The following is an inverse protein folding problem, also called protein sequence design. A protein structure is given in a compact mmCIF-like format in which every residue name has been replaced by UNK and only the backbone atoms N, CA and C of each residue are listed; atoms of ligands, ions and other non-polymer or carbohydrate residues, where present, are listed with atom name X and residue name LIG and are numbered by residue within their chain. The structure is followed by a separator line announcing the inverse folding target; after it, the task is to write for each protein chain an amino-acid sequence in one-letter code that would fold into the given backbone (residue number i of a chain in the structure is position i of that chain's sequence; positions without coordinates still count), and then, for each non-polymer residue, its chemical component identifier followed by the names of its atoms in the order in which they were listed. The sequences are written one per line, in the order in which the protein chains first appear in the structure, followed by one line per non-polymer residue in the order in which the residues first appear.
data_IF_175020656121
#
_entry.id   IF_175020656121
#
_cell.length_a   1.000
_cell.length_b   1.000
_cell.length_c   1.000
_cell.angle_alpha   90.00
_cell.angle_beta   90.00
_cell.angle_gamma   90.00
#
_symmetry.space_group_name_H-M   'P 1'
#
loop_
_entity.id
_entity.type
_entity.pdbx_description
1 polymer ?
#
# COMPACT_ATOMS: atom_id res chain seq x y z
N UNK A 1 -11.59 -22.04 -46.31
CA UNK A 1 -11.74 -23.17 -46.92
C UNK A 1 -10.96 -23.58 -47.86
N UNK A 2 -9.78 -23.14 -47.77
CA UNK A 2 -8.90 -24.35 -48.76
C UNK A 2 -7.86 -25.01 -47.73
N UNK A 3 -7.79 -25.03 -46.26
CA UNK A 3 -7.11 -25.91 -45.72
C UNK A 3 -7.28 -27.18 -45.28
N UNK A 4 -8.91 -27.62 -45.56
CA UNK A 4 -9.22 -28.85 -45.45
C UNK A 4 -9.03 -30.04 -46.75
N UNK A 5 -8.50 -29.69 -47.38
CA UNK A 5 -8.28 -30.36 -49.01
C UNK A 5 -6.97 -30.84 -48.85
N UNK A 6 -5.97 -30.14 -47.87
CA UNK A 6 -4.53 -31.09 -47.77
C UNK A 6 -4.78 -32.09 -47.05
N UNK A 7 -5.44 -32.47 -45.60
CA UNK A 7 -5.17 -33.66 -44.62
C UNK A 7 -5.78 -34.65 -45.10
N UNK A 8 -6.85 -34.97 -46.32
CA UNK A 8 -7.49 -35.67 -47.05
C UNK A 8 -6.71 -36.51 -47.66
N UNK A 9 -5.11 -36.49 -47.80
CA UNK A 9 -4.54 -37.04 -49.17
C UNK A 9 -3.57 -37.90 -48.63
N UNK A 10 -3.07 -37.66 -47.11
CA UNK A 10 -2.01 -38.39 -46.51
C UNK A 10 -2.77 -40.05 -45.76
N UNK A 11 -3.55 -40.96 -46.76
CA UNK A 11 -4.05 -42.20 -45.45
C UNK A 11 -3.18 -43.04 -46.81
N UNK A 12 -1.70 -43.85 -46.28
CA UNK A 12 -1.09 -44.74 -45.90
C UNK A 12 0.11 -44.49 -45.81
N UNK A 13 0.45 -45.05 -44.99
CA UNK A 13 1.20 -46.11 -44.56
C UNK A 13 1.89 -46.60 -42.73
N UNK A 14 1.99 -47.63 -42.74
CA UNK A 14 1.51 -48.62 -41.27
C UNK A 14 2.61 -47.84 -40.37
N UNK A 15 2.03 -48.24 -39.16
CA UNK A 15 3.15 -48.72 -38.20
C UNK A 15 3.18 -48.06 -36.79
N UNK A 16 2.29 -47.61 -35.74
CA UNK A 16 3.29 -46.99 -34.78
C UNK A 16 2.03 -46.41 -33.18
N UNK A 17 1.65 -47.55 -32.55
CA UNK A 17 0.73 -47.27 -31.36
C UNK A 17 1.42 -45.91 -30.56
N UNK A 18 0.56 -45.44 -30.94
CA UNK A 18 0.53 -43.72 -29.97
C UNK A 18 -1.17 -43.22 -30.21
N UNK A 19 -1.69 -43.33 -29.31
CA UNK A 19 -3.33 -42.70 -28.84
C UNK A 19 -2.69 -41.17 -28.70
N UNK A 20 -2.83 -40.71 -29.98
CA UNK A 20 -2.60 -38.73 -29.68
C UNK A 20 -3.84 -38.37 -28.90
N UNK A 21 -3.67 -38.36 -27.84
CA UNK A 21 -4.89 -37.78 -26.84
C UNK A 21 -5.08 -36.33 -27.54
N UNK A 22 -6.59 -36.44 -27.67
CA UNK A 22 -7.42 -35.35 -28.55
C UNK A 22 -7.39 -33.76 -27.74
N UNK A 23 -7.04 -33.98 -26.13
CA UNK A 23 -6.84 -32.95 -24.93
C UNK A 23 -5.54 -31.89 -25.77
N UNK A 24 -4.73 -32.85 -26.51
CA UNK A 24 -3.28 -31.90 -26.44
C UNK A 24 -3.65 -31.06 -27.95
N UNK A 25 -4.70 -31.52 -28.80
CA UNK A 25 -4.41 -30.95 -30.21
C UNK A 25 -6.04 -29.89 -29.76
N UNK A 26 -6.78 -29.84 -28.92
CA UNK A 26 -7.42 -28.83 -28.20
C UNK A 26 -7.02 -27.42 -27.90
N UNK A 27 -5.46 -28.15 -26.68
CA UNK A 27 -5.17 -27.04 -26.22
C UNK A 27 -4.33 -26.42 -27.06
N UNK A 28 -3.44 -27.09 -28.13
CA UNK A 28 -3.02 -26.74 -29.28
C UNK A 28 -3.64 -25.77 -29.89
N UNK A 29 -4.73 -25.92 -30.58
CA UNK A 29 -5.58 -24.91 -31.62
C UNK A 29 -6.58 -23.98 -30.16
N UNK A 30 -6.55 -24.24 -29.21
CA UNK A 30 -6.76 -22.99 -28.32
C UNK A 30 -5.72 -22.14 -28.13
N UNK A 31 -4.67 -22.19 -27.94
CA UNK A 31 -3.20 -22.05 -27.59
C UNK A 31 -3.06 -21.15 -29.37
N UNK A 32 -3.49 -21.40 -30.42
CA UNK A 32 -3.03 -21.31 -31.83
C UNK A 32 -4.39 -20.55 -31.95
N UNK A 33 -5.36 -20.25 -31.27
CA UNK A 33 -6.37 -19.12 -31.30
C UNK A 33 -6.64 -17.99 -30.79
N UNK A 34 -5.56 -18.32 -29.89
CA UNK A 34 -5.32 -17.43 -28.65
C UNK A 34 -4.21 -16.28 -29.43
N UNK A 35 -3.30 -17.00 -30.15
CA UNK A 35 -2.07 -16.22 -30.41
C UNK A 35 -2.57 -15.15 -31.68
N UNK A 36 -3.18 -16.02 -32.12
CA UNK A 36 -3.87 -15.18 -33.56
C UNK A 36 -5.14 -14.29 -33.60
N UNK A 37 -5.69 -14.00 -32.59
CA UNK A 37 -6.52 -12.61 -31.96
C UNK A 37 -6.11 -11.71 -30.95
N UNK A 38 -4.95 -11.37 -31.10
CA UNK A 38 -4.92 -9.95 -30.46
C UNK A 38 -6.18 -9.23 -30.17
N UNK A 39 -7.10 -9.77 -29.18
CA UNK A 39 -8.07 -8.68 -29.06
C UNK A 39 -7.52 -7.08 -29.04
N UNK A 40 -7.61 -5.79 -30.19
CA UNK A 40 -7.29 -4.43 -29.91
C UNK A 40 -7.37 -3.76 -28.61
N UNK A 41 -8.66 -4.25 -27.39
CA UNK A 41 -8.57 -3.85 -26.04
C UNK A 41 -7.42 -4.01 -25.32
N UNK A 42 -7.24 -5.87 -25.74
CA UNK A 42 -5.68 -6.02 -24.42
C UNK A 42 -4.75 -5.21 -24.86
N UNK A 43 -4.50 -5.24 -26.28
CA UNK A 43 -2.96 -4.33 -26.77
C UNK A 43 -2.57 -3.29 -26.25
N UNK A 44 -4.12 -1.99 -26.23
CA UNK A 44 -4.26 -1.17 -26.04
C UNK A 44 -3.98 -0.82 -24.39
N UNK A 45 -4.52 -1.67 -23.82
CA UNK A 45 -4.13 -1.89 -21.74
C UNK A 45 -2.42 -2.28 -22.02
N UNK A 46 -2.19 -3.40 -22.64
CA UNK A 46 -0.70 -4.10 -22.69
C UNK A 46 0.09 -2.36 -23.17
N UNK A 47 -0.09 -1.75 -24.04
CA UNK A 47 1.19 -0.94 -24.06
C UNK A 47 0.41 0.17 -22.64
N UNK A 48 -0.37 0.58 -22.38
CA UNK A 48 -0.61 1.50 -21.22
C UNK A 48 -0.03 1.21 -20.02
N UNK A 49 0.36 -0.01 -19.81
CA UNK A 49 1.05 -0.48 -18.64
C UNK A 49 2.50 -0.65 -18.28
N UNK A 50 2.55 -0.91 -19.95
CA UNK A 50 3.88 -0.99 -20.10
C UNK A 50 4.72 0.42 -20.62
N UNK A 51 3.96 1.32 -20.33
CA UNK A 51 4.33 2.70 -20.86
C UNK A 51 4.40 2.86 -19.35
N UNK A 52 3.41 3.16 -18.12
CA UNK A 52 3.40 3.59 -16.70
C UNK A 52 4.97 2.64 -16.41
N UNK A 53 4.98 1.42 -16.46
CA UNK A 53 6.29 0.48 -16.12
C UNK A 53 7.64 1.06 -16.94
N UNK A 54 7.84 1.70 -17.72
CA UNK A 54 8.69 2.32 -18.20
C UNK A 54 9.31 3.43 -18.18
N UNK A 55 7.68 4.33 -17.55
CA UNK A 55 8.24 5.84 -17.22
C UNK A 55 8.06 5.69 -15.53
N UNK A 56 7.77 5.07 -14.97
CA UNK A 56 7.06 5.42 -13.33
C UNK A 56 7.77 4.08 -12.42
N UNK A 57 7.53 2.92 -12.87
CA UNK A 57 8.06 2.09 -12.00
C UNK A 57 9.12 0.60 -12.25
N UNK A 58 10.01 1.30 -13.16
CA UNK A 58 11.31 0.41 -14.26
C UNK A 58 12.15 0.15 -12.44
N UNK A 59 12.64 1.36 -12.13
CA UNK A 59 13.23 1.53 -11.29
C UNK A 59 13.72 0.60 -9.95
N UNK A 60 12.30 -0.37 -9.66
CA UNK A 60 12.10 -0.82 -8.34
C UNK A 60 11.29 -2.32 -9.07
N UNK A 61 11.38 -3.16 -7.79
CA UNK A 61 10.55 -4.76 -7.91
C UNK A 61 8.98 -4.04 -8.13
N UNK A 62 8.61 -4.94 -8.56
CA UNK A 62 7.27 -5.03 -9.05
C UNK A 62 6.60 -5.88 -8.31
N UNK A 63 5.63 -6.01 -7.27
CA UNK A 63 4.51 -6.98 -6.94
C UNK A 63 3.02 -7.00 -7.93
N UNK A 64 3.05 -7.76 -8.39
CA UNK A 64 2.00 -7.77 -9.56
C UNK A 64 0.44 -8.94 -8.77
N UNK A 65 -0.17 -7.80 -8.28
CA UNK A 65 -1.45 -8.92 -7.40
C UNK A 65 -2.52 -8.79 -8.39
N UNK A 66 -3.63 -9.76 -8.21
CA UNK A 66 -4.90 -9.99 -8.53
C UNK A 66 -5.97 -10.91 -7.83
N UNK A 67 -7.01 -10.32 -8.26
CA UNK A 67 -8.09 -10.78 -8.01
C UNK A 67 -8.87 -12.69 -7.97
N UNK A 68 -9.95 -12.57 -7.35
CA UNK A 68 -10.46 -13.82 -7.94
C UNK A 68 -10.92 -13.86 -9.14
N UNK A 69 -11.00 -13.00 -10.09
CA UNK A 69 -12.16 -12.61 -11.36
C UNK A 69 -10.91 -12.74 -12.49
N UNK A 70 -9.33 -12.39 -12.10
CA UNK A 70 -8.11 -12.56 -12.72
C UNK A 70 -8.07 -13.96 -12.08
N UNK A 71 -8.18 -14.80 -11.58
CA UNK A 71 -7.82 -16.21 -11.52
C UNK A 71 -9.26 -17.09 -12.25
N UNK A 72 -10.34 -16.81 -11.95
CA UNK A 72 -11.38 -17.99 -12.39
C UNK A 72 -11.91 -17.33 -13.78
N UNK A 73 -12.23 -16.56 -13.98
CA UNK A 73 -12.56 -16.22 -15.75
C UNK A 73 -11.58 -16.23 -16.13
N UNK A 74 -11.78 -16.84 -17.78
CA UNK A 74 -10.64 -17.00 -18.55
C UNK A 74 -10.50 -16.06 -19.88
N UNK A 75 -11.66 -15.42 -19.64
CA UNK A 75 -11.01 -14.09 -20.06
C UNK A 75 -10.05 -13.38 -19.91
N UNK A 76 -10.15 -12.98 -18.75
CA UNK A 76 -9.29 -12.18 -17.64
C UNK A 76 -8.19 -13.07 -17.29
N UNK A 77 -8.51 -14.25 -17.50
CA UNK A 77 -6.64 -14.84 -17.07
C UNK A 77 -5.90 -14.77 -17.73
N UNK A 78 -6.67 -14.55 -19.25
CA UNK A 78 -5.75 -14.56 -20.84
C UNK A 78 -5.11 -13.20 -20.37
N UNK A 79 -6.15 -11.97 -20.61
CA UNK A 79 -5.36 -10.72 -19.99
C UNK A 79 -4.60 -10.74 -19.18
N UNK A 80 -4.75 -11.16 -18.17
CA UNK A 80 -3.20 -11.20 -16.81
C UNK A 80 -2.42 -11.92 -17.87
N UNK A 81 -2.32 -12.81 -18.42
CA UNK A 81 -1.15 -14.04 -19.10
C UNK A 81 -0.61 -13.05 -19.77
N UNK A 82 -1.01 -12.33 -21.12
CA UNK A 82 -0.59 -12.11 -21.98
C UNK A 82 0.11 -10.60 -21.43
N UNK A 83 -0.65 -9.42 -20.37
CA UNK A 83 0.64 -8.79 -20.00
C UNK A 83 1.82 -8.97 -19.21
N UNK A 84 1.31 -9.88 -18.24
CA UNK A 84 2.69 -10.53 -17.61
C UNK A 84 4.36 -10.95 -19.14
N UNK A 85 3.88 -11.50 -20.22
CA UNK A 85 4.18 -11.98 -20.99
C UNK A 85 5.77 -10.74 -21.22
N UNK A 86 4.90 -9.79 -21.55
CA UNK A 86 5.55 -8.44 -22.08
C UNK A 86 6.54 -8.10 -20.96
N UNK A 87 6.36 -8.44 -19.72
CA UNK A 87 7.29 -7.65 -18.36
C UNK A 87 8.46 -8.02 -18.89
N UNK A 88 9.76 -8.44 -20.07
CA UNK A 88 10.72 -9.35 -19.70
C UNK A 88 11.91 -8.83 -19.36
N UNK A 89 11.77 -6.77 -19.00
CA UNK A 89 12.76 -6.36 -18.25
C UNK A 89 12.55 -5.90 -17.23
N UNK A 90 11.52 -6.10 -16.49
CA UNK A 90 11.62 -6.01 -15.11
C UNK A 90 11.55 -7.19 -13.82
N UNK A 91 12.18 -6.73 -12.99
CA UNK A 91 11.87 -7.79 -11.73
C UNK A 91 10.78 -7.72 -10.97
N UNK A 92 9.77 -9.00 -11.37
CA UNK A 92 8.25 -9.09 -10.48
C UNK A 92 8.31 -10.13 -9.52
N UNK A 93 7.21 -10.45 -9.02
CA UNK A 93 6.57 -11.30 -8.17
C UNK A 93 5.22 -11.18 -8.39
N UNK A 94 4.67 -12.29 -8.62
CA UNK A 94 2.89 -12.25 -8.54
C UNK A 94 2.85 -12.76 -7.74
N UNK A 95 1.26 -12.37 -7.03
CA UNK A 95 0.29 -12.76 -5.92
C UNK A 95 -1.13 -13.41 -6.10
N UNK A 96 -1.32 -14.34 -5.73
CA UNK A 96 -2.83 -13.75 -5.75
C UNK A 96 -3.27 -13.21 -4.60
N UNK A 97 -4.28 -12.53 -4.15
CA UNK A 97 -4.95 -11.44 -3.24
C UNK A 97 -5.25 -12.12 -1.90
N UNK A 98 -5.03 -13.50 -2.01
CA UNK A 98 -5.34 -14.10 -0.67
C UNK A 98 -3.90 -14.37 -0.19
N UNK A 99 -2.59 -14.88 -1.01
CA UNK A 99 -1.65 -15.00 -0.18
C UNK A 99 -0.59 -13.85 0.15
N UNK A 100 -1.19 -12.59 -0.58
CA UNK A 100 -0.16 -11.74 0.14
C UNK A 100 -0.66 -10.72 1.06
N UNK A 101 0.07 -10.78 2.04
CA UNK A 101 0.81 -9.98 3.15
C UNK A 101 1.47 -8.95 3.58
N UNK A 102 0.96 -7.67 3.36
CA UNK A 102 2.32 -6.80 3.55
C UNK A 102 3.10 -7.23 4.90
N UNK A 103 2.78 -7.50 5.88
CA UNK A 103 3.48 -7.72 6.89
C UNK A 103 4.64 -9.17 6.91
N UNK A 104 3.99 -9.86 5.94
CA UNK A 104 4.71 -11.14 6.27
C UNK A 104 5.98 -11.05 4.92
N UNK A 105 5.76 -10.27 3.86
CA UNK A 105 6.97 -10.24 2.79
C UNK A 105 7.96 -8.63 2.73
N UNK A 106 7.76 -7.77 3.53
CA UNK A 106 8.83 -7.18 4.11
C UNK A 106 10.33 -7.43 4.78
N UNK A 107 10.27 -8.90 5.41
CA UNK A 107 11.14 -10.04 6.10
C UNK A 107 12.38 -10.08 4.64
N UNK A 108 11.98 -9.71 3.41
CA UNK A 108 12.70 -10.38 2.47
C UNK A 108 13.38 -9.42 1.10
N UNK A 109 12.65 -8.52 1.02
CA UNK A 109 12.12 -7.73 -0.14
C UNK A 109 13.50 -6.73 -0.22
N UNK A 110 13.60 -6.03 -1.61
CA UNK A 110 14.45 -5.18 -1.81
C UNK A 110 14.30 -3.68 -1.63
N UNK A 111 15.04 -3.50 -1.21
CA UNK A 111 14.83 -1.76 -1.00
C UNK A 111 14.21 -0.79 -1.15
N UNK A 112 12.99 -0.95 -2.73
CA UNK A 112 12.29 -0.14 -3.31
C UNK A 112 11.22 -1.42 -4.03
N UNK A 113 9.87 -1.36 -3.55
CA UNK A 113 8.54 -2.21 -4.46
C UNK A 113 7.52 -0.79 -4.37
N UNK A 114 7.17 -1.87 -6.09
CA UNK A 114 6.05 -1.17 -6.51
C UNK A 114 5.23 -2.01 -6.34
N UNK A 115 3.76 -1.74 -6.56
CA UNK A 115 2.63 -2.21 -6.88
C UNK A 115 2.08 -2.43 -8.18
N UNK A 116 1.77 -3.39 -8.90
CA UNK A 116 0.40 -3.51 -9.92
C UNK A 116 -0.62 -4.22 -9.53
N UNK A 117 -1.78 -3.67 -9.45
CA UNK A 117 -3.12 -3.94 -9.12
C UNK A 117 -4.26 -4.85 -10.19
N UNK A 118 -4.40 -5.52 -10.20
CA UNK A 118 -5.59 -6.26 -11.29
C UNK A 118 -6.64 -6.67 -10.16
N UNK A 119 -8.18 -6.11 -10.23
CA UNK A 119 -8.84 -6.21 -9.56
C UNK A 119 -10.06 -5.78 -10.09
N UNK A 120 -11.05 -6.53 -9.82
CA UNK A 120 -12.52 -6.04 -9.71
C UNK A 120 -13.18 -4.84 -8.31
N UNK A 121 -12.85 -5.24 -7.62
CA UNK A 121 -13.01 -4.35 -6.71
C UNK A 121 -11.63 -3.57 -5.99
N UNK A 122 -11.14 -2.16 -6.03
CA UNK A 122 -10.05 -1.47 -5.50
C UNK A 122 -10.07 -1.23 -4.26
N UNK A 123 -11.61 -1.54 -3.39
CA UNK A 123 -11.18 -1.40 -2.06
C UNK A 123 -10.76 -2.57 -1.20
N UNK A 124 -11.50 -3.64 -1.80
CA UNK A 124 -10.94 -5.20 -1.37
C UNK A 124 -9.24 -5.14 -1.17
N UNK A 125 -8.88 -4.85 -2.10
CA UNK A 125 -7.74 -5.64 -2.65
C UNK A 125 -6.69 -4.16 -1.46
N UNK A 126 -7.07 -2.76 -1.31
CA UNK A 126 -6.34 -2.03 -0.65
C UNK A 126 -6.17 -2.18 0.57
N UNK A 127 -7.60 -2.75 1.08
CA UNK A 127 -7.23 -2.93 2.79
C UNK A 127 -6.35 -4.10 3.14
N UNK A 128 -5.75 -4.83 2.28
CA UNK A 128 -4.56 -6.11 2.23
C UNK A 128 -3.19 -5.46 2.55
N UNK A 129 -3.05 -4.29 1.87
CA UNK A 129 -1.60 -3.46 2.03
C UNK A 129 -1.70 -2.60 2.99
N UNK A 130 -0.80 -2.34 3.75
CA UNK A 130 -0.48 -1.51 4.88
C UNK A 130 -0.60 0.65 4.09
N UNK A 131 -0.04 1.06 5.13
CA UNK A 131 0.12 2.40 4.91
C UNK A 131 1.08 2.27 3.55
N UNK A 132 1.43 2.78 2.88
CA UNK A 132 2.50 2.66 1.75
C UNK A 132 2.50 4.11 1.07
N UNK A 133 3.58 4.51 1.80
CA UNK A 133 3.71 5.86 1.88
C UNK A 133 5.07 6.27 1.07
N UNK A 134 5.79 5.80 -0.09
CA UNK A 134 7.07 5.47 -0.85
C UNK A 134 6.67 4.90 -1.88
N UNK A 135 6.32 3.94 -1.87
CA UNK A 135 5.80 3.16 -2.97
C UNK A 135 4.94 3.53 -4.02
N UNK A 136 4.66 3.31 -4.92
CA UNK A 136 4.01 3.77 -6.39
C UNK A 136 2.63 2.70 -6.72
N UNK A 137 1.98 2.57 -6.48
CA UNK A 137 0.51 1.62 -6.75
C UNK A 137 -0.03 1.87 -7.89
N UNK A 138 0.06 1.32 -8.89
CA UNK A 138 -1.12 1.02 -9.95
C UNK A 138 -2.13 0.13 -10.04
N UNK A 139 -3.24 0.68 -9.67
CA UNK A 139 -4.65 -0.02 -10.00
C UNK A 139 -5.09 -0.37 -11.46
N UNK A 140 -5.21 -1.42 -11.80
CA UNK A 140 -6.05 -1.58 -13.42
C UNK A 140 -7.53 -2.22 -12.65
N UNK A 141 -8.30 -1.62 -12.83
CA UNK A 141 -9.74 -1.98 -12.36
C UNK A 141 -10.66 -2.15 -13.11
N UNK A 142 -11.32 -3.50 -13.02
CA UNK A 142 -12.87 -3.33 -14.61
C UNK A 142 -13.82 -3.16 -13.35
N UNK A 143 -13.63 -2.46 -12.43
CA UNK A 143 -14.83 -1.37 -11.31
C UNK A 143 -15.34 -0.95 -12.48
N UNK A 144 -16.57 0.22 -11.84
CA UNK A 144 -17.89 0.57 -12.15
C UNK A 144 -17.29 2.06 -11.78
N UNK A 145 -17.43 3.01 -12.96
CA UNK A 145 -17.32 4.41 -12.34
C UNK A 145 -17.74 4.62 -10.69
N UNK A 146 -18.96 4.39 -10.55
CA UNK A 146 -18.86 4.88 -9.12
C UNK A 146 -18.37 4.01 -8.31
N UNK A 147 -17.65 2.71 -8.18
CA UNK A 147 -17.42 1.92 -7.34
C UNK A 147 -15.19 2.80 -7.35
N UNK A 148 -14.92 3.45 -8.46
CA UNK A 148 -13.60 3.98 -8.48
C UNK A 148 -13.75 5.65 -7.10
N UNK A 149 -14.70 5.76 -7.82
CA UNK A 149 -15.58 7.13 -6.89
C UNK A 149 -15.44 7.22 -5.75
N UNK A 150 -16.54 5.82 -4.95
CA UNK A 150 -16.48 5.13 -3.60
C UNK A 150 -14.92 4.86 -2.74
N UNK A 151 -14.21 4.26 -3.70
CA UNK A 151 -12.81 4.06 -3.25
C UNK A 151 -12.17 5.13 -2.79
N UNK A 152 -12.16 6.14 -3.83
CA UNK A 152 -11.11 7.26 -3.67
C UNK A 152 -11.53 8.30 -2.16
N UNK A 153 -13.41 7.88 -1.30
CA UNK A 153 -13.10 8.27 -0.36
C UNK A 153 -13.12 7.56 0.99
N UNK A 154 -12.62 6.38 0.22
CA UNK A 154 -12.64 5.72 1.79
C UNK A 154 -10.95 5.50 2.55
N UNK A 155 -10.94 5.12 3.39
CA UNK A 155 -9.43 5.16 4.30
C UNK A 155 -8.74 4.12 3.53
N UNK A 156 -8.77 3.38 2.86
CA UNK A 156 -8.02 2.38 2.33
C UNK A 156 -7.24 3.39 0.95
N UNK A 157 -8.02 4.01 0.46
CA UNK A 157 -6.91 4.70 -0.19
C UNK A 157 -6.48 5.93 0.09
N UNK A 158 -7.02 6.15 1.66
CA UNK A 158 -6.39 7.32 1.91
C UNK A 158 -4.70 6.75 2.60
N UNK A 159 -4.80 5.31 2.84
CA UNK A 159 -3.71 4.95 3.33
C UNK A 159 -2.40 4.80 2.41
N UNK A 160 -2.47 5.00 0.79
CA UNK A 160 -2.05 4.78 -0.20
C UNK A 160 -1.85 6.41 -0.64
N UNK A 161 -0.25 6.54 -0.65
CA UNK A 161 0.17 8.43 -0.85
C UNK A 161 0.37 8.34 -2.42
N UNK A 162 0.80 7.64 -3.04
CA UNK A 162 1.16 7.31 -4.70
C UNK A 162 0.39 6.31 -4.97
N UNK A 163 -1.13 6.97 -5.31
CA UNK A 163 -2.37 5.58 -5.99
C UNK A 163 -2.37 6.17 -7.71
N UNK A 164 -1.99 6.05 -8.34
CA UNK A 164 -2.78 6.14 -9.79
C UNK A 164 -3.58 5.13 -10.28
N UNK A 165 -5.31 4.89 -10.87
CA UNK A 165 -6.19 4.29 -10.70
C UNK A 165 -6.35 4.30 -12.57
N UNK A 166 -6.28 3.01 -13.03
CA UNK A 166 -7.09 3.07 -14.56
C UNK A 166 -8.20 1.82 -14.57
N UNK A 167 -9.53 2.78 -14.94
CA UNK A 167 -10.84 2.43 -15.18
C UNK A 167 -10.68 1.58 -16.22
N UNK A 168 -10.11 0.02 -17.09
CA UNK A 168 -10.03 -0.80 -17.92
C UNK A 168 -11.38 -1.37 -18.19
N UNK A 169 -12.52 -1.25 -17.39
CA UNK A 169 -14.09 -1.77 -17.35
C UNK A 169 -14.42 -1.15 -18.55
N UNK A 170 -14.65 0.00 -19.35
CA UNK A 170 -15.16 0.23 -20.45
C UNK A 170 -14.26 -0.11 -21.59
N UNK A 171 -13.12 -0.50 -21.17
CA UNK A 171 -12.18 -0.84 -22.60
C UNK A 171 -11.90 -2.59 -22.38
N UNK A 172 -12.29 -3.31 -21.56
CA UNK A 172 -12.25 -4.57 -21.74
C UNK A 172 -13.79 -5.02 -21.65
N UNK A 173 -14.77 -4.70 -21.17
CA UNK A 173 -16.01 -5.33 -21.27
C UNK A 173 -17.35 -4.61 -21.93
N UNK A 174 -17.05 -3.30 -22.93
CA UNK A 174 -17.45 -2.41 -24.07
C UNK A 174 -17.53 -3.61 -25.38
N UNK A 175 -18.19 -3.84 -25.81
CA UNK A 175 -18.54 -5.07 -26.86
C UNK A 175 -18.44 -4.54 -28.57
N UNK A 176 -18.78 -3.24 -28.36
CA UNK A 176 -18.45 -2.30 -29.73
C UNK A 176 -17.31 -2.02 -30.71
N UNK A 177 -17.32 -3.30 -31.51
CA UNK A 177 -16.73 -3.67 -32.54
C UNK A 177 -15.62 -2.63 -33.19
N UNK A 178 -15.78 -1.09 -32.76
CA UNK A 178 -15.56 0.15 -33.57
C UNK A 178 -14.92 1.11 -33.59
N UNK A 179 -14.61 0.75 -32.25
CA UNK A 179 -13.42 1.62 -31.36
C UNK A 179 -13.17 1.39 -30.26
N UNK A 180 -11.86 1.12 -30.07
CA UNK A 180 -11.20 1.24 -28.56
C UNK A 180 -11.44 1.92 -27.63
N UNK A 181 -12.55 1.86 -26.71
CA UNK A 181 -12.62 2.63 -26.03
C UNK A 181 -11.31 2.99 -24.71
N UNK A 182 -11.28 4.42 -24.32
CA UNK A 182 -10.54 5.35 -23.96
C UNK A 182 -9.87 4.75 -22.37
N UNK A 183 -9.09 4.81 -21.91
CA UNK A 183 -8.84 4.22 -20.46
C UNK A 183 -8.43 5.86 -19.60
N UNK A 184 -9.47 5.51 -18.61
CA UNK A 184 -9.44 7.01 -17.56
C UNK A 184 -8.21 6.88 -16.87
N UNK A 185 -7.94 7.27 -16.69
CA UNK A 185 -6.48 7.25 -15.60
C UNK A 185 -6.60 8.80 -14.25
N UNK A 186 -6.93 7.88 -12.90
CA UNK A 186 -7.34 8.69 -11.91
C UNK A 186 -6.07 8.60 -10.91
N UNK A 187 -5.71 10.27 -9.84
CA UNK A 187 -5.44 9.68 -8.55
C UNK A 187 -6.28 10.35 -7.56
N UNK A 188 -5.87 10.40 -6.44
CA UNK A 188 -6.84 11.31 -5.18
C UNK A 188 -6.05 12.65 -5.03
N UNK A 189 -6.84 13.68 -4.24
CA UNK A 189 -6.49 14.62 -3.13
C UNK A 189 -6.85 14.37 -1.97
N UNK A 190 -5.53 14.05 -1.11
CA UNK A 190 -5.80 13.98 0.50
C UNK A 190 -6.16 15.12 1.33
N UNK A 191 -6.56 14.85 2.11
CA UNK A 191 -6.88 15.43 3.57
C UNK A 191 -7.33 16.90 2.28
N UNK A 192 -8.56 17.03 1.76
CA UNK A 192 -9.23 17.99 1.18
C UNK A 192 -9.88 18.98 2.43
N UNK A 193 -10.19 18.77 3.42
CA UNK A 193 -10.89 19.23 4.24
C UNK A 193 -10.41 18.84 5.73
N UNK A 194 -10.67 19.41 7.21
CA UNK A 194 -10.37 18.89 8.53
C UNK A 194 -11.06 17.33 8.96
N UNK A 195 -11.96 16.81 7.99
CA UNK A 195 -12.39 15.43 8.54
C UNK A 195 -11.07 14.75 8.09
N UNK A 196 -10.55 14.77 7.06
CA UNK A 196 -9.41 14.24 6.67
C UNK A 196 -10.24 13.24 5.26
N UNK A 197 -10.92 13.96 4.48
CA UNK A 197 -11.55 13.45 3.22
C UNK A 197 -10.19 13.46 2.30
N UNK A 198 -10.75 12.48 1.21
CA UNK A 198 -10.06 12.12 -0.24
C UNK A 198 -11.18 12.37 -1.02
N UNK A 199 -11.01 12.80 -2.52
CA UNK A 199 -11.41 13.46 -3.26
C UNK A 199 -10.72 12.46 -4.69
N UNK A 200 -11.50 12.18 -6.14
CA UNK A 200 -10.72 11.57 -7.24
C UNK A 200 -10.53 13.00 -7.64
N UNK A 201 -9.71 13.05 -8.77
CA UNK A 201 -8.91 13.58 -9.59
C UNK A 201 -8.60 12.83 -10.63
N UNK A 202 -9.20 13.41 -12.22
CA UNK A 202 -8.80 12.62 -13.20
C UNK A 202 -7.40 13.77 -13.59
N UNK A 203 -6.21 12.63 -14.01
CA UNK A 203 -5.32 13.34 -14.79
C UNK A 203 -5.15 13.09 -15.84
N UNK A 204 -5.48 12.06 -16.99
CA UNK A 204 -5.76 12.11 -18.24
C UNK A 204 -6.13 10.93 -18.31
N UNK A 205 -6.04 10.89 -19.90
CA UNK A 205 -6.83 9.91 -20.52
C UNK A 205 -5.87 8.64 -21.27
N UNK A 206 -5.64 7.45 -21.61
CA UNK A 206 -5.53 7.24 -22.52
C UNK A 206 -5.59 6.72 -23.79
N UNK A 207 -5.11 7.07 -24.86
CA UNK A 207 -6.08 7.01 -26.19
C UNK A 207 -4.89 6.68 -27.21
N UNK A 208 -5.65 5.84 -27.87
CA UNK A 208 -4.25 5.94 -29.33
C UNK A 208 -3.17 5.63 -29.12
N UNK A 209 -2.54 4.85 -28.06
CA UNK A 209 -1.29 4.58 -27.57
C UNK A 209 -0.96 5.62 -27.21
N UNK A 210 -1.34 6.79 -26.84
CA UNK A 210 -0.70 8.23 -26.08
C UNK A 210 -1.97 8.79 -24.92
N UNK A 211 -0.92 9.86 -24.03
CA UNK A 211 -1.94 10.21 -22.93
C UNK A 211 -1.91 11.62 -23.80
N UNK A 212 -3.30 11.44 -23.38
CA UNK A 212 -4.39 12.98 -23.79
C UNK A 212 -3.61 13.98 -23.21
N UNK A 213 -3.03 14.47 -22.18
CA UNK A 213 -2.49 15.16 -21.51
C UNK A 213 -0.62 14.76 -20.82
N UNK A 214 0.12 14.69 -22.35
CA UNK A 214 1.74 14.04 -21.53
C UNK A 214 2.67 14.70 -20.07
N UNK A 215 2.24 16.11 -20.18
CA UNK A 215 2.70 16.92 -19.68
C UNK A 215 2.52 16.98 -17.77
N UNK A 216 1.52 15.76 -17.78
CA UNK A 216 0.51 15.72 -16.48
C UNK A 216 2.07 14.59 -15.96
N UNK A 217 2.29 14.22 -14.69
CA UNK A 217 2.93 14.05 -13.94
C UNK A 217 1.60 12.51 -12.88
N UNK A 218 1.77 11.49 -13.37
CA UNK A 218 0.84 10.43 -13.44
C UNK A 218 1.06 10.44 -11.80
N UNK A 219 1.84 10.66 -10.91
CA UNK A 219 2.39 10.12 -9.33
C UNK A 219 3.01 11.70 -8.45
N UNK A 220 1.84 12.73 -8.54
CA UNK A 220 1.91 14.11 -8.28
C UNK A 220 2.45 14.10 -6.27
N UNK A 221 3.21 15.41 -6.49
CA UNK A 221 3.18 15.07 -5.22
C UNK A 221 1.95 15.58 -4.19
N UNK A 222 2.17 14.99 -2.85
CA UNK A 222 1.12 15.19 -2.05
C UNK A 222 1.15 15.75 -0.55
N UNK A 223 0.06 16.29 -0.17
CA UNK A 223 0.27 17.32 1.01
C UNK A 223 1.14 18.33 0.68
N UNK A 224 1.05 19.30 -0.27
CA UNK A 224 2.08 20.47 -0.35
C UNK A 224 1.41 21.57 0.57
N UNK A 225 0.05 21.41 0.81
CA UNK A 225 -0.29 22.52 1.64
C UNK A 225 -0.82 21.85 3.20
N UNK A 226 0.24 20.70 3.55
CA UNK A 226 -0.09 19.77 5.07
C UNK A 226 -1.68 19.09 4.59
N UNK A 227 -1.90 19.15 6.01
CA UNK A 227 -3.14 18.12 6.28
C UNK A 227 -4.51 18.64 6.67
N UNK A 228 -4.54 19.98 6.64
CA UNK A 228 -5.66 21.35 6.31
C UNK A 228 -5.95 21.47 7.59
N UNK A 229 -5.52 21.43 8.06
CA UNK A 229 -6.28 21.42 9.89
C UNK A 229 -6.89 20.13 10.42
N UNK A 230 -6.28 18.93 10.18
CA UNK A 230 -7.09 17.78 10.18
C UNK A 230 -6.85 17.37 11.60
N UNK A 231 -7.67 16.45 12.38
CA UNK A 231 -7.48 16.49 13.90
C UNK A 231 -7.35 15.30 14.11
N UNK A 232 -6.10 14.85 14.54
CA UNK A 232 -5.36 13.88 14.39
C UNK A 232 -5.69 13.48 16.26
N UNK A 233 -6.26 12.16 16.90
CA UNK A 233 -6.45 11.99 17.51
C UNK A 233 -4.99 10.63 18.58
N UNK A 234 -4.76 11.43 19.57
CA UNK A 234 -3.23 10.89 20.10
C UNK A 234 -3.46 10.48 21.23
N UNK A 235 -3.15 9.05 21.53
CA UNK A 235 -3.00 8.46 22.71
C UNK A 235 -1.20 8.50 23.32
N UNK A 236 -1.56 8.94 24.85
CA UNK A 236 -0.96 9.60 25.67
C UNK A 236 -0.61 8.70 26.68
N UNK A 237 0.69 8.00 27.60
CA UNK A 237 0.82 7.74 28.51
C UNK A 237 1.80 9.02 29.39
N UNK A 238 1.64 8.96 30.65
CA UNK A 238 2.71 10.44 31.01
C UNK A 238 3.79 9.35 31.62
N UNK A 239 4.94 10.24 31.10
CA UNK A 239 6.55 9.61 31.62
C UNK A 239 7.33 10.92 31.37
N UNK A 240 7.50 11.67 32.42
CA UNK A 240 8.27 12.52 32.66
C UNK A 240 9.86 12.90 32.38
N UNK A 241 10.50 13.45 31.57
CA UNK A 241 10.22 14.69 31.26
C UNK A 241 9.70 14.28 29.83
N UNK A 242 9.51 13.53 29.09
CA UNK A 242 9.00 13.21 27.48
C UNK A 242 7.76 13.58 27.15
N UNK A 243 6.49 13.19 28.30
CA UNK A 243 5.55 13.63 28.28
C UNK A 243 4.61 13.79 29.67
N UNK A 244 3.84 14.24 30.06
CA UNK A 244 3.55 14.58 31.33
C UNK A 244 2.55 15.74 31.38
N UNK A 245 1.28 16.16 32.59
CA UNK A 245 0.77 16.60 32.63
C UNK A 245 0.82 17.54 33.21
N UNK A 246 0.41 19.10 33.05
CA UNK A 246 0.84 20.34 33.95
C UNK A 246 -0.61 20.86 33.93
N UNK A 247 -0.70 21.37 35.42
CA UNK A 247 -1.76 22.14 35.95
C UNK A 247 -1.51 23.84 35.47
N UNK A 248 -2.41 24.00 34.76
CA UNK A 248 -2.41 25.24 34.62
C UNK A 248 -3.33 26.13 36.07
N UNK A 249 -2.42 26.94 36.63
CA UNK A 249 -3.48 27.19 37.63
C UNK A 249 -4.51 28.30 38.17
N UNK A 250 -3.99 29.35 36.30
CA UNK A 250 -4.71 30.54 36.34
C UNK A 250 -6.05 30.84 35.78
N UNK A 251 -6.95 29.87 35.78
CA UNK A 251 -8.43 30.19 35.30
C UNK A 251 -9.13 28.88 35.69
N UNK A 252 -9.99 29.59 36.75
CA UNK A 252 -11.86 29.12 36.72
C UNK A 252 -12.00 27.59 36.74
N UNK A 253 -11.63 26.67 37.69
CA UNK A 253 -13.45 25.71 38.00
C UNK A 253 -13.04 24.68 36.96
N UNK A 254 -12.96 24.67 35.96
CA UNK A 254 -12.19 23.87 35.29
C UNK A 254 -10.87 23.02 34.98
N UNK A 255 -10.22 21.80 35.76
CA UNK A 255 -8.96 22.15 35.99
C UNK A 255 -8.57 21.34 34.30
N UNK A 256 -8.07 22.21 33.04
CA UNK A 256 -7.84 21.73 32.22
C UNK A 256 -6.28 20.83 32.09
N UNK A 257 -6.40 19.70 32.28
CA UNK A 257 -5.04 19.14 32.38
C UNK A 257 -4.67 19.87 30.95
N UNK A 258 -3.32 20.17 30.89
CA UNK A 258 -2.14 20.57 29.55
C UNK A 258 -1.64 19.44 30.07
N UNK A 259 -1.23 18.82 28.83
CA UNK A 259 -0.02 18.50 28.93
C UNK A 259 1.21 18.75 28.05
N UNK A 260 2.01 18.64 28.25
CA UNK A 260 3.56 19.39 28.21
C UNK A 260 4.52 18.05 28.20
N UNK A 261 5.80 18.08 26.95
CA UNK A 261 6.52 17.10 27.17
C UNK A 261 7.34 17.86 26.28
N UNK A 262 8.63 17.32 26.13
CA UNK A 262 9.92 16.73 24.98
C UNK A 262 8.99 16.44 23.48
N UNK A 263 8.46 15.54 23.85
CA UNK A 263 7.66 14.79 22.33
C UNK A 263 5.99 15.80 22.29
N UNK A 264 5.61 16.19 23.37
CA UNK A 264 4.11 16.82 22.97
C UNK A 264 4.92 18.13 21.95
N UNK A 265 5.85 18.78 22.60
CA UNK A 265 5.96 20.19 21.97
C UNK A 265 7.11 20.06 20.34
N UNK A 266 7.38 18.79 20.58
CA UNK A 266 8.16 18.42 19.32
C UNK A 266 6.66 18.27 18.13
N UNK A 267 5.70 17.51 18.84
CA UNK A 267 4.74 17.31 17.81
C UNK A 267 3.82 18.50 17.19
N UNK A 268 3.78 19.45 18.77
CA UNK A 268 3.20 20.72 18.10
C UNK A 268 4.22 21.26 16.89
N UNK A 269 5.38 21.46 16.93
CA UNK A 269 5.65 22.19 16.01
C UNK A 269 5.93 21.60 14.81
N UNK A 270 5.70 20.37 14.66
CA UNK A 270 5.34 19.56 13.34
C UNK A 270 4.02 19.93 12.90
N UNK A 271 3.11 19.89 13.87
CA UNK A 271 1.81 19.98 13.40
C UNK A 271 1.33 21.63 13.13
N UNK A 272 2.33 22.40 13.31
CA UNK A 272 2.88 23.76 12.75
C UNK A 272 2.90 24.20 11.49
N UNK A 273 3.73 23.10 11.18
CA UNK A 273 4.56 23.17 9.97
C UNK A 273 3.48 22.14 8.71
N UNK A 274 3.20 21.12 9.10
CA UNK A 274 2.32 20.52 8.14
C UNK A 274 0.66 20.30 8.26
N UNK A 275 0.40 22.05 9.18
CA UNK A 275 -1.12 22.18 9.64
C UNK A 275 -1.86 21.19 9.85
N UNK A 276 -1.86 20.88 10.73
CA UNK A 276 -2.71 19.88 11.53
C UNK A 276 -2.96 20.34 12.96
N UNK A 277 -4.23 19.54 13.55
CA UNK A 277 -4.83 19.55 15.01
C UNK A 277 -4.23 18.54 15.86
N UNK A 278 -4.05 18.54 17.13
CA UNK A 278 -3.81 17.32 17.68
C UNK A 278 -5.39 17.04 19.01
N UNK A 279 -5.85 15.74 18.93
CA UNK A 279 -7.02 15.83 20.03
C UNK A 279 -6.15 14.72 21.32
N UNK A 280 -5.53 15.00 22.27
CA UNK A 280 -4.96 14.08 23.54
C UNK A 280 -5.89 13.51 24.17
N UNK A 281 -5.78 12.10 24.31
CA UNK A 281 -6.27 11.60 25.26
C UNK A 281 -5.62 10.40 26.11
N UNK A 282 -5.71 10.15 27.30
CA UNK A 282 -5.16 8.88 27.82
C UNK A 282 -5.12 7.78 27.12
N UNK A 283 -3.81 6.82 27.13
CA UNK A 283 -4.31 5.37 27.19
C UNK A 283 -5.25 4.59 27.36
N UNK A 284 -5.82 3.56 26.94
CA UNK A 284 -6.98 2.97 27.86
C UNK A 284 -6.69 2.50 28.74
N UNK A 285 -6.76 2.17 29.79
CA UNK A 285 -6.65 1.63 30.84
C UNK A 285 -6.96 -0.26 30.77
N UNK A 286 -5.54 -0.85 30.82
CA UNK A 286 -5.27 -2.35 30.85
C UNK A 286 -5.68 -3.10 32.09
N UNK A 287 -6.63 -4.30 32.35
CA UNK A 287 -6.41 -4.34 33.61
C UNK A 287 -5.51 -5.48 34.06
N UNK A 288 -4.26 -5.47 33.34
CA UNK A 288 -3.35 -5.98 33.86
C UNK A 288 -1.98 -4.78 33.79
N UNK A 289 -1.28 -5.12 35.07
CA UNK A 289 -0.40 -4.02 35.34
C UNK A 289 0.73 -3.54 34.42
N UNK A 290 1.40 -5.05 34.15
CA UNK A 290 2.13 -5.36 33.62
C UNK A 290 2.76 -4.83 32.16
N UNK A 291 1.87 -4.16 31.49
CA UNK A 291 1.71 -3.94 29.87
C UNK A 291 1.42 -2.43 29.66
N UNK A 292 1.81 -1.22 30.83
CA UNK A 292 1.63 -0.11 31.14
C UNK A 292 2.07 0.73 30.15
N UNK A 293 2.69 0.43 28.91
CA UNK A 293 3.62 1.46 28.14
C UNK A 293 2.95 0.59 26.10
N UNK A 294 2.21 -0.64 26.47
CA UNK A 294 1.41 -1.34 25.29
C UNK A 294 0.16 -1.15 25.84
N UNK A 295 -0.51 -0.14 26.38
CA UNK A 295 -1.69 0.22 25.98
C UNK A 295 -1.77 1.04 24.63
N UNK A 296 -0.62 1.92 24.40
CA UNK A 296 -0.32 2.61 22.96
C UNK A 296 -1.20 2.29 21.96
N UNK A 297 -0.12 1.03 22.28
CA UNK A 297 -0.20 0.27 20.46
C UNK A 297 -1.21 -0.14 20.90
N UNK A 298 -1.58 -0.75 21.66
CA UNK A 298 -3.16 -1.29 21.46
C UNK A 298 -4.29 -0.25 20.77
N UNK A 299 -4.26 1.13 21.22
CA UNK A 299 -5.19 2.13 21.22
C UNK A 299 -4.98 2.46 19.94
N UNK A 300 -3.41 1.99 19.08
CA UNK A 300 -3.25 2.20 17.53
C UNK A 300 -3.68 0.98 16.73
N UNK A 301 -3.83 -0.44 17.34
CA UNK A 301 -4.01 -1.60 16.44
C UNK A 301 -5.47 -1.69 16.39
N UNK A 302 -6.06 -0.57 17.41
CA UNK A 302 -7.78 -0.95 17.72
C UNK A 302 -8.64 0.48 16.78
N UNK A 303 -7.71 1.14 16.29
CA UNK A 303 -7.85 2.43 15.68
C UNK A 303 -8.90 3.44 16.56
N UNK A 304 -8.36 3.25 18.21
CA UNK A 304 -8.79 4.35 18.99
C UNK A 304 -7.79 5.90 18.89
N UNK A 305 -6.88 5.43 18.35
CA UNK A 305 -5.80 6.85 18.03
C UNK A 305 -5.27 6.19 16.72
N UNK A 306 -4.70 7.28 16.17
CA UNK A 306 -4.03 7.13 14.66
C UNK A 306 -2.70 7.67 15.78
N UNK A 307 -1.78 8.47 16.71
CA UNK A 307 -0.69 8.40 17.06
C UNK A 307 -0.64 8.13 18.62
N UNK A 308 0.66 7.50 18.70
CA UNK A 308 1.01 7.11 20.40
C UNK A 308 2.33 8.19 20.39
N UNK A 309 2.11 8.31 21.77
CA UNK A 309 3.42 8.68 22.53
C UNK A 309 3.47 8.79 23.99
N UNK A 310 4.49 8.50 24.64
CA UNK A 310 5.25 8.10 25.28
C UNK A 310 6.56 7.26 26.28
N UNK A 311 7.52 8.23 25.10
CA UNK A 311 8.69 7.67 25.30
C UNK A 311 8.61 6.17 24.98
N UNK A 312 7.91 5.88 23.94
CA UNK A 312 8.52 3.99 23.94
C UNK A 312 9.70 3.89 23.09
N UNK A 313 10.09 2.78 23.67
CA UNK A 313 11.25 2.09 23.15
C UNK A 313 10.79 1.24 21.89
N UNK A 314 11.01 1.21 20.87
CA UNK A 314 11.62 0.79 19.41
C UNK A 314 11.65 -0.36 19.92
N UNK A 315 11.52 -1.83 19.70
CA UNK A 315 11.31 -3.21 19.89
C UNK A 315 10.88 -3.87 18.47
N UNK A 316 11.66 -5.17 18.15
CA UNK A 316 11.03 -5.66 17.23
C UNK A 316 9.74 -6.66 17.22
N UNK A 317 9.10 -6.18 18.66
CA UNK A 317 7.98 -6.83 18.97
C UNK A 317 7.20 -5.90 19.08
N UNK A 318 7.03 -4.82 18.74
CA UNK A 318 6.10 -3.43 18.52
C UNK A 318 6.48 -3.06 17.28
N UNK A 319 7.65 -3.28 16.90
CA UNK A 319 7.51 -2.50 14.76
C UNK A 319 6.62 -3.23 14.19
N UNK A 320 6.70 -4.90 14.75
CA UNK A 320 5.49 -5.76 13.80
C UNK A 320 4.53 -5.56 13.66
N UNK A 321 3.53 -4.45 15.11
CA UNK A 321 2.17 -4.19 15.56
C UNK A 321 2.00 -3.16 14.99
N UNK A 322 2.79 -1.93 15.22
CA UNK A 322 2.61 -0.47 14.47
C UNK A 322 3.63 -0.09 13.74
N UNK A 323 3.52 1.36 12.92
CA UNK A 323 4.75 1.50 11.93
C UNK A 323 5.41 2.56 13.22
N UNK A 324 6.47 2.92 13.17
CA UNK A 324 6.97 3.97 13.95
C UNK A 324 8.17 5.63 12.94
N UNK A 325 8.55 6.49 13.82
CA UNK A 325 8.78 7.81 13.46
C UNK A 325 10.24 7.94 13.51
N UNK A 326 11.32 7.87 12.56
CA UNK A 326 12.25 8.12 12.65
C UNK A 326 12.74 8.35 14.23
N UNK A 327 13.86 7.78 14.38
CA UNK A 327 14.27 7.75 16.12
C UNK A 327 14.73 9.28 16.43
N UNK A 328 13.89 9.99 17.26
CA UNK A 328 14.05 11.22 17.50
C UNK A 328 14.92 11.26 19.08
N UNK A 329 15.16 10.22 19.65
CA UNK A 329 16.64 9.95 20.94
C UNK A 329 16.37 9.27 20.91
N UNK A 330 17.93 8.33 21.43
CA UNK A 330 18.03 7.48 22.18
C UNK A 330 18.79 7.69 23.17
N UNK A 331 18.44 6.08 23.90
CA UNK A 331 18.86 6.42 25.42
C UNK A 331 19.49 4.60 25.50
N UNK A 332 19.87 4.18 26.67
CA UNK A 332 21.30 3.22 27.13
C UNK A 332 20.45 3.05 28.61
N UNK A 333 20.65 1.50 28.67
CA UNK A 333 20.24 1.02 29.95
C UNK A 333 21.15 1.06 30.96
N UNK A 334 21.34 2.27 31.67
CA UNK A 334 22.04 2.57 32.40
C UNK A 334 21.64 2.28 33.82
N UNK A 335 22.70 2.01 35.11
CA UNK A 335 22.52 1.65 36.44
C UNK A 335 22.75 3.35 36.81
N UNK A 336 21.57 3.65 37.82
CA UNK A 336 21.54 4.63 38.68
C UNK A 336 21.77 4.05 40.25
N UNK A 337 22.92 4.37 40.43
CA UNK A 337 22.73 3.99 42.32
C UNK A 337 23.25 5.58 42.82
N UNK A 338 22.27 5.19 44.38
CA UNK A 338 22.17 6.40 45.06
C UNK A 338 23.99 6.20 45.52
N UNK A 339 24.37 7.68 45.45
CA UNK A 339 25.41 8.21 45.63
C UNK A 339 26.03 7.62 46.84
N UNK A 340 27.21 7.07 47.12
CA UNK A 340 28.08 6.29 48.01
C UNK A 340 28.84 7.51 48.99
N UNK A 341 28.35 8.07 49.63
CA UNK A 341 29.63 9.18 50.54
C UNK A 341 30.16 8.53 51.75
N UNK A 342 30.12 7.26 51.56
CA UNK A 342 31.05 5.90 52.01
C UNK A 342 32.14 5.49 51.56
N UNK A 343 33.17 7.20 51.30
CA UNK A 343 34.72 6.72 51.24
C UNK A 343 35.26 5.67 52.35
N UNK A 344 34.88 4.15 52.42
CA UNK A 344 35.80 3.53 52.75
C UNK A 344 37.20 2.82 52.24
N UNK A 345 38.38 3.29 52.27
CA UNK A 345 39.68 3.35 51.91
C UNK A 345 39.16 1.27 52.14
N UNK A 346 39.13 0.43 51.09
CA UNK A 346 39.40 -0.78 50.91
C UNK A 346 39.34 -1.37 49.34
N UNK A 347 40.84 -1.53 48.83
CA UNK A 347 41.64 -2.06 47.79
C UNK A 347 40.41 -3.29 47.53
N UNK A 348 39.61 -3.07 47.09
CA UNK A 348 38.90 -4.29 46.35
C UNK A 348 38.63 -4.41 45.03
N UNK A 349 39.01 -5.06 43.44
CA UNK A 349 39.03 -4.73 42.48
C UNK A 349 37.94 -5.69 42.56
N UNK A 350 36.76 -4.78 41.57
CA UNK A 350 35.89 -5.37 41.38
C UNK A 350 36.17 -6.41 39.97
N UNK A 351 35.65 -6.97 39.62
CA UNK A 351 35.82 -8.17 38.11
C UNK A 351 34.57 -8.31 38.09
N UNK A 352 34.24 -7.10 37.06
CA UNK A 352 32.80 -7.86 36.40
C UNK A 352 33.32 -8.10 35.24
N UNK A 353 33.01 -9.69 34.72
CA UNK A 353 33.22 -10.06 33.57
C UNK A 353 32.05 -10.19 32.55
N UNK A 354 32.15 -9.88 31.21
CA UNK A 354 31.52 -9.41 30.57
C UNK A 354 30.63 -11.20 29.92
#
# INVERSE_FOLDING_TARGET
MILFVILAYSTKLIHGNQNISYNNLANLVSQLNLINKEKPEIKVLNSLVNEIINKYLNNCHINIIYDDLFDTDLYYKDVLQIMLKSFDSISYKVFHIYEYSSKNTIVSEPSCVNYIIFCQDPEITATKFGHTVDSRVFIVTIGSKWQIQEFFKSQASQNIMNLLIASAGSALQEKNKNEVADIKLYTHEMYIDGLGSSVQIILTTWKLNKFTRPEVNLYPVKLVNGFRGHRFILSAIEKPPLVFRSIDKILTQEQSTLWDGIEIRLLQLIAGILNFTLEIHDATLSKSRDEADDRIIRDLVTSKAELGISGLYMTNARYSMVDFSPVIMQDCGTFMSLGSFALSKNKKQLNITF
#
